data_IF_938440508095
#
_entry.id   IF_938440508095
#
_cell.length_a   1.000
_cell.length_b   1.000
_cell.length_c   1.000
_cell.angle_alpha   90.00
_cell.angle_beta   90.00
_cell.angle_gamma   90.00
#
_symmetry.space_group_name_H-M   'P 1'
#
loop_
_entity.id
_entity.type
_entity.pdbx_description
1 polymer ?
#
# COMPACT_ATOMS: atom_id res chain seq x y z
N UNK A 1 33.04 5.77 4.95
CA UNK A 1 31.71 5.43 3.83
C UNK A 1 30.42 6.10 4.40
N UNK A 2 29.84 6.13 3.40
CA UNK A 2 28.58 6.93 3.80
C UNK A 2 27.78 5.45 3.94
N UNK A 3 26.79 5.73 5.34
CA UNK A 3 26.03 4.78 5.38
C UNK A 3 24.82 4.19 4.73
N UNK A 4 24.43 2.85 4.36
CA UNK A 4 23.49 3.05 3.62
C UNK A 4 21.91 3.55 4.16
N UNK A 5 20.93 4.12 3.03
CA UNK A 5 19.73 4.12 3.79
C UNK A 5 19.17 3.58 4.78
N UNK A 6 19.10 2.27 4.49
CA UNK A 6 18.20 1.30 5.46
C UNK A 6 18.86 0.72 6.34
N UNK A 7 20.34 1.33 6.97
CA UNK A 7 21.08 1.28 8.18
C UNK A 7 20.49 2.27 9.09
N UNK A 8 19.69 3.57 9.14
CA UNK A 8 19.18 4.16 9.84
C UNK A 8 17.83 4.43 9.69
N UNK A 9 16.76 3.77 8.62
CA UNK A 9 15.87 3.69 8.98
C UNK A 9 14.95 2.45 10.27
N UNK A 10 14.79 3.90 10.92
CA UNK A 10 14.31 3.05 12.26
C UNK A 10 12.81 2.96 12.10
N UNK A 11 11.94 3.58 11.44
CA UNK A 11 10.55 3.80 11.61
C UNK A 11 9.82 3.26 10.13
N UNK A 12 9.71 1.92 10.36
CA UNK A 12 9.11 1.67 8.94
C UNK A 12 7.69 1.11 9.10
N UNK A 13 6.49 1.43 8.20
CA UNK A 13 5.37 1.82 8.02
C UNK A 13 5.13 0.05 7.15
N UNK A 14 4.18 -0.47 7.47
CA UNK A 14 3.51 -1.92 6.91
C UNK A 14 2.34 -2.22 6.68
N UNK A 15 1.84 -1.94 6.35
CA UNK A 15 0.29 -1.73 5.96
C UNK A 15 -0.06 -3.04 5.13
N UNK A 16 -0.54 -4.51 5.40
CA UNK A 16 -1.26 -5.11 4.80
C UNK A 16 -2.47 -4.95 4.26
N UNK A 17 -3.25 -4.82 2.99
CA UNK A 17 -4.61 -3.79 3.23
C UNK A 17 -6.00 -5.16 3.54
N UNK A 18 -5.29 -6.56 3.40
CA UNK A 18 -6.37 -7.73 3.56
C UNK A 18 -7.39 -7.17 3.29
N UNK A 19 -8.00 -6.25 2.09
CA UNK A 19 -9.02 -6.19 1.89
C UNK A 19 -9.44 -6.73 0.50
N UNK A 20 -10.69 -7.81 0.84
CA UNK A 20 -11.46 -8.32 -0.35
C UNK A 20 -11.83 -7.24 -1.74
N UNK A 21 -13.10 -7.93 -2.61
CA UNK A 21 -13.09 -7.09 -3.67
C UNK A 21 -14.81 -7.81 -3.89
N UNK A 22 -15.35 -8.31 -2.97
CA UNK A 22 -16.71 -8.50 -2.88
C UNK A 22 -17.62 -7.65 -2.61
N UNK A 23 -17.41 -6.75 -2.07
CA UNK A 23 -17.95 -5.54 -1.85
C UNK A 23 -18.04 -4.67 -2.35
N UNK A 24 -18.48 -3.77 -3.59
CA UNK A 24 -18.53 -2.46 -4.14
C UNK A 24 -18.27 -1.27 -3.69
N UNK A 25 -18.27 -1.01 -2.22
CA UNK A 25 -18.16 -0.22 -1.06
C UNK A 25 -16.52 -0.49 -0.87
N UNK A 26 -16.03 -1.57 -0.86
CA UNK A 26 -14.46 -1.45 -0.55
C UNK A 26 -13.33 -0.57 -1.22
N UNK A 27 -12.48 -0.31 -0.97
CA UNK A 27 -12.12 0.84 -1.53
C UNK A 27 -12.12 1.62 -2.58
N UNK A 28 -13.08 1.99 -2.71
CA UNK A 28 -13.43 3.44 -3.03
C UNK A 28 -13.46 4.35 -2.47
N UNK A 29 -12.98 5.05 -1.34
CA UNK A 29 -12.61 6.29 -0.79
C UNK A 29 -10.88 5.74 -0.04
N UNK A 30 -10.12 4.66 -0.74
CA UNK A 30 -8.62 4.43 -0.85
C UNK A 30 -8.05 6.41 -1.47
N UNK A 31 -7.50 7.02 -0.86
CA UNK A 31 -6.87 7.93 -1.00
C UNK A 31 -5.14 7.83 -0.85
N UNK A 32 -4.63 7.56 -2.08
CA UNK A 32 -2.44 7.35 -1.88
C UNK A 32 -2.08 9.01 -1.49
N UNK A 33 -2.77 9.65 -1.82
CA UNK A 33 -2.03 11.16 -1.76
C UNK A 33 -2.36 11.20 0.17
N UNK A 34 -3.18 11.39 0.24
CA UNK A 34 -3.72 10.89 1.87
C UNK A 34 -3.06 9.87 3.57
N UNK A 35 -2.92 9.00 2.41
CA UNK A 35 -2.01 7.95 2.84
C UNK A 35 -0.39 8.31 2.87
N UNK A 36 0.18 9.32 1.81
CA UNK A 36 1.49 9.54 1.68
C UNK A 36 1.44 10.51 3.06
N UNK A 37 0.53 11.91 3.03
CA UNK A 37 0.54 12.33 3.95
C UNK A 37 0.40 11.93 5.50
N UNK A 38 -0.40 10.91 5.86
CA UNK A 38 -0.17 10.61 7.22
C UNK A 38 1.23 9.88 7.57
N UNK A 39 2.01 8.90 6.20
CA UNK A 39 3.50 8.33 6.28
C UNK A 39 3.88 9.96 6.75
N UNK A 40 4.31 10.62 5.94
CA UNK A 40 4.98 11.95 6.45
C UNK A 40 5.00 12.59 7.69
N UNK A 41 3.42 12.54 8.27
CA UNK A 41 2.56 13.11 9.40
C UNK A 41 3.57 12.16 10.96
N UNK A 42 3.23 10.54 10.54
CA UNK A 42 3.99 9.63 11.17
C UNK A 42 5.79 9.86 11.14
N UNK A 43 6.29 10.25 10.21
CA UNK A 43 7.66 10.48 10.19
C UNK A 43 8.24 9.13 10.20
N UNK A 44 7.27 8.26 9.36
CA UNK A 44 8.11 7.33 9.14
C UNK A 44 8.91 7.16 7.65
N UNK A 45 10.41 6.37 7.47
CA UNK A 45 11.49 6.80 7.31
C UNK A 45 11.50 5.54 6.13
N UNK A 46 10.63 4.71 6.23
CA UNK A 46 10.12 3.69 4.76
C UNK A 46 8.98 2.93 5.49
N UNK A 47 8.64 2.64 3.81
CA UNK A 47 7.39 1.90 3.85
C UNK A 47 7.30 1.02 2.50
N UNK A 48 6.44 -0.44 3.51
CA UNK A 48 6.48 -2.06 2.48
C UNK A 48 4.95 -1.57 1.96
N UNK A 49 4.77 -1.65 0.86
CA UNK A 49 3.77 -1.33 0.10
C UNK A 49 3.29 -3.02 -0.50
N UNK A 50 2.32 -3.49 -0.51
CA UNK A 50 1.73 -4.92 -1.32
C UNK A 50 1.58 -4.45 -2.17
N UNK A 51 1.84 -5.41 -3.13
CA UNK A 51 1.55 -5.31 -4.69
C UNK A 51 -0.09 -5.89 -4.73
N UNK A 52 -0.44 -7.14 -4.10
CA UNK A 52 -1.55 -8.10 -3.98
C UNK A 52 -1.88 -8.17 -2.43
N UNK A 53 -3.32 -8.26 -2.17
CA UNK A 53 -3.58 -9.20 -1.48
C UNK A 53 -4.00 -10.59 -0.94
N UNK A 54 -3.31 -11.03 0.19
CA UNK A 54 -3.47 -12.75 0.18
C UNK A 54 -5.14 -13.38 -0.28
N UNK A 55 -6.21 -12.22 -0.28
CA UNK A 55 -7.45 -12.76 -0.58
C UNK A 55 -7.51 -12.54 -1.77
N UNK A 56 -6.38 -12.43 -2.81
CA UNK A 56 -6.44 -12.65 -4.22
C UNK A 56 -6.45 -11.40 -5.21
N UNK A 57 -6.98 -10.25 -4.64
CA UNK A 57 -6.97 -9.08 -5.44
C UNK A 57 -5.71 -8.24 -5.82
N UNK A 58 -5.55 -7.77 -6.87
CA UNK A 58 -3.97 -7.32 -7.35
C UNK A 58 -3.83 -5.74 -6.80
N UNK A 59 -3.21 -5.09 -6.15
CA UNK A 59 -3.92 -3.24 -6.21
C UNK A 59 -2.83 -2.63 -7.39
N UNK A 60 -2.74 -3.03 -8.99
CA UNK A 60 -2.17 -2.39 -10.09
C UNK A 60 -2.80 -3.32 -10.79
N UNK A 61 -2.65 -3.06 -12.42
CA UNK A 61 -3.23 -3.28 -13.58
C UNK A 61 -2.37 -4.78 -13.51
N UNK A 62 -2.91 -6.02 -13.87
CA UNK A 62 -2.08 -6.93 -14.21
C UNK A 62 -2.86 -7.93 -15.21
N UNK A 63 -1.85 -9.42 -15.43
CA UNK A 63 -2.34 -10.42 -16.61
C UNK A 63 -2.16 -11.78 -15.50
N UNK A 64 -1.65 -11.86 -14.69
CA UNK A 64 -1.11 -12.59 -13.62
C UNK A 64 -2.73 -13.08 -12.36
N UNK A 65 -3.60 -12.30 -12.74
CA UNK A 65 -4.84 -12.49 -11.66
C UNK A 65 -5.92 -10.87 -11.93
N UNK A 66 -6.45 -10.59 -11.60
CA UNK A 66 -7.50 -9.26 -11.41
C UNK A 66 -6.92 -8.37 -10.00
N UNK A 67 -7.29 -6.96 -10.86
CA UNK A 67 -7.15 -5.82 -10.27
C UNK A 67 -7.95 -5.98 -9.01
N UNK A 68 -7.98 -5.56 -7.89
CA UNK A 68 -9.15 -4.71 -7.06
C UNK A 68 -10.15 -3.85 -7.92
N UNK A 69 -11.55 -4.45 -7.96
CA UNK A 69 -12.73 -3.72 -9.02
C UNK A 69 -12.50 -2.59 -8.33
N UNK A 70 -12.30 -1.71 -7.34
CA UNK A 70 -12.68 -0.62 -6.86
C UNK A 70 -11.56 0.02 -6.71
N UNK A 71 -10.10 -0.16 -6.79
CA UNK A 71 -9.15 0.34 -6.80
C UNK A 71 -9.20 1.81 -7.93
N UNK A 72 -9.39 2.62 -8.03
CA UNK A 72 -8.99 3.84 -8.97
C UNK A 72 -8.04 4.82 -9.06
N UNK A 73 -6.65 4.05 -9.07
CA UNK A 73 -5.38 5.08 -9.17
C UNK A 73 -5.34 5.70 -8.21
#
# INVERSE_FOLDING_TARGET
MKKKWYEEALRRNVVDMHIPDWNEKFMTEFDPEKYVEMLKLAKAQSAVLYAHSHAGPCFYPTKAGHMHKNLNG
#
